data_IF_971900488543
#
_entry.id   IF_971900488543
#
_cell.length_a   1.000
_cell.length_b   1.000
_cell.length_c   1.000
_cell.angle_alpha   90.00
_cell.angle_beta   90.00
_cell.angle_gamma   90.00
#
_symmetry.space_group_name_H-M   'P 1'
#
loop_
_entity.id
_entity.type
_entity.pdbx_description
1 polymer ?
#
# COMPACT_ATOMS: atom_id res chain seq x y z
N UNK A 1 -2.74 24.04 8.68
CA UNK A 1 -2.16 23.28 8.22
C UNK A 1 -0.93 22.98 7.86
N UNK A 2 -0.53 24.07 7.38
CA UNK A 2 0.93 23.37 6.61
C UNK A 2 1.77 22.75 8.10
N UNK A 3 1.60 22.61 9.25
CA UNK A 3 2.72 22.48 10.36
C UNK A 3 2.28 20.96 10.65
N UNK A 4 0.44 20.63 10.33
CA UNK A 4 0.62 19.36 10.33
C UNK A 4 0.70 18.17 9.66
N UNK A 5 0.75 18.73 8.61
CA UNK A 5 1.58 18.16 7.50
C UNK A 5 3.12 17.91 7.64
N UNK A 6 3.71 18.66 7.88
CA UNK A 6 4.84 18.59 7.71
C UNK A 6 5.38 17.59 9.26
N UNK A 7 4.80 17.85 10.24
CA UNK A 7 5.38 16.61 10.82
C UNK A 7 4.38 15.34 10.61
N UNK A 8 3.09 14.98 9.55
CA UNK A 8 2.68 13.73 9.55
C UNK A 8 4.32 13.06 8.32
N UNK A 9 4.51 14.33 7.44
CA UNK A 9 6.05 13.54 6.88
C UNK A 9 6.93 13.50 7.29
N UNK A 10 7.40 13.96 8.00
CA UNK A 10 8.29 13.64 9.32
C UNK A 10 8.19 12.43 9.62
N UNK A 11 7.44 11.60 10.52
CA UNK A 11 7.12 10.92 10.97
C UNK A 11 6.83 9.42 9.82
N UNK A 12 6.32 9.87 8.94
CA UNK A 12 6.26 8.64 7.43
C UNK A 12 7.44 8.59 7.32
N UNK A 13 8.68 9.54 6.90
CA UNK A 13 10.04 9.06 7.10
C UNK A 13 10.38 8.30 7.59
N UNK A 14 10.72 8.07 9.45
CA UNK A 14 10.63 7.37 10.48
C UNK A 14 9.82 6.11 10.24
N UNK A 15 9.42 5.75 9.07
CA UNK A 15 8.78 4.75 9.15
C UNK A 15 7.87 4.57 10.43
N UNK A 16 7.19 5.48 10.57
CA UNK A 16 5.62 5.15 11.35
C UNK A 16 4.72 4.54 10.89
N UNK A 17 3.99 3.40 11.19
CA UNK A 17 2.83 2.68 10.65
C UNK A 17 1.37 3.32 10.94
N UNK A 18 1.77 4.19 12.08
CA UNK A 18 0.31 5.16 11.82
C UNK A 18 0.37 5.90 11.20
N UNK A 19 1.61 6.91 11.01
CA UNK A 19 1.77 7.69 9.94
C UNK A 19 1.37 7.58 8.43
N UNK A 20 1.92 6.86 8.05
CA UNK A 20 1.79 5.91 6.66
C UNK A 20 0.80 5.51 6.45
N UNK A 21 -0.15 4.90 7.54
CA UNK A 21 -1.47 3.97 7.06
C UNK A 21 -2.75 6.05 7.33
N UNK A 22 -2.26 6.94 7.67
CA UNK A 22 -2.89 8.76 7.68
C UNK A 22 -2.60 9.08 6.52
N UNK A 23 -1.26 9.21 6.20
CA UNK A 23 -1.06 9.46 4.89
C UNK A 23 -1.66 8.89 3.57
N UNK A 24 -1.77 7.62 3.62
CA UNK A 24 -2.22 6.99 2.54
C UNK A 24 -4.22 7.31 2.54
N UNK A 25 -4.28 7.44 3.66
CA UNK A 25 -5.83 8.01 3.67
C UNK A 25 -6.57 9.47 3.22
N UNK A 26 -5.24 10.39 3.54
CA UNK A 26 -5.69 11.53 2.99
C UNK A 26 -5.23 11.37 1.51
N UNK A 27 -4.51 10.60 0.88
CA UNK A 27 -4.42 10.80 -0.50
C UNK A 27 -5.55 10.16 -1.67
N UNK A 28 -6.14 8.57 -0.23
CA UNK A 28 -7.45 8.04 -0.88
C UNK A 28 -8.20 9.07 -1.53
N UNK A 29 -8.34 9.95 -0.11
CA UNK A 29 -9.31 11.22 -0.29
C UNK A 29 -9.28 12.25 -0.98
N UNK A 30 -8.18 12.16 -2.07
CA UNK A 30 -7.85 13.62 -3.10
C UNK A 30 -7.84 14.41 -2.27
N UNK A 31 -6.61 14.77 -1.05
CA UNK A 31 -6.19 16.25 -0.57
C UNK A 31 -4.79 16.06 -1.28
N UNK A 32 -5.17 17.48 -2.38
CA UNK A 32 -4.26 17.82 -3.09
C UNK A 32 -3.33 18.73 -2.39
N UNK A 33 -3.57 19.40 -1.18
CA UNK A 33 -2.37 19.90 -0.55
C UNK A 33 -1.38 18.42 -0.11
N UNK A 34 -1.72 17.39 0.56
CA UNK A 34 -0.47 16.77 1.39
C UNK A 34 0.01 15.98 0.22
N UNK A 35 -1.04 15.81 -1.53
CA UNK A 35 -0.65 15.24 -2.35
C UNK A 35 0.62 16.41 -3.27
N UNK A 36 0.58 17.37 -3.03
CA UNK A 36 1.45 18.54 -3.56
C UNK A 36 2.68 18.28 -2.57
N UNK A 37 2.57 18.66 -1.65
CA UNK A 37 3.66 18.40 -0.67
C UNK A 37 4.63 17.12 -0.63
N UNK A 38 3.89 15.93 -1.00
CA UNK A 38 4.69 14.77 -1.20
C UNK A 38 5.74 14.71 -2.58
N UNK A 39 4.53 15.28 -3.74
CA UNK A 39 5.58 15.22 -4.81
C UNK A 39 6.41 16.64 -4.83
N UNK A 40 6.30 17.63 -3.91
CA UNK A 40 7.63 18.25 -4.17
C UNK A 40 8.70 17.88 -3.41
N UNK A 41 8.67 16.60 -2.53
CA UNK A 41 9.97 15.97 -2.37
C UNK A 41 10.73 14.93 -2.85
N UNK A 42 10.63 15.31 -4.64
CA UNK A 42 11.06 14.85 -5.59
C UNK A 42 12.40 15.39 -5.78
N UNK A 43 13.40 14.84 -6.52
CA UNK A 43 13.31 13.02 -6.05
C UNK A 43 13.55 13.09 -4.95
N UNK A 44 13.09 11.21 -4.85
CA UNK A 44 13.16 10.50 -3.54
C UNK A 44 14.66 9.82 -3.61
N UNK A 45 15.20 9.78 -2.84
CA UNK A 45 16.25 8.95 -2.34
C UNK A 45 16.17 7.27 -2.15
N UNK A 46 14.78 7.37 -2.56
CA UNK A 46 14.73 5.43 -2.60
C UNK A 46 13.55 5.58 -3.93
N UNK A 47 13.71 4.50 -5.09
CA UNK A 47 12.57 3.96 -5.48
C UNK A 47 11.98 2.55 -5.25
N UNK A 48 11.08 2.08 -5.14
CA UNK A 48 10.93 1.21 -4.26
C UNK A 48 10.41 0.13 -5.50
N UNK A 49 10.90 -1.08 -5.90
CA UNK A 49 10.32 -2.19 -6.73
C UNK A 49 9.09 -2.03 -7.01
N UNK A 50 8.21 -2.20 -7.58
CA UNK A 50 6.82 -2.31 -7.81
C UNK A 50 6.55 -3.65 -8.49
N UNK A 51 5.88 -4.68 -7.38
CA UNK A 51 5.22 -5.97 -8.51
C UNK A 51 4.07 -5.92 -8.41
N UNK A 52 3.46 -6.37 -9.43
CA UNK A 52 1.73 -6.69 -9.40
C UNK A 52 1.40 -8.33 -9.78
N UNK A 53 0.57 -8.69 -8.59
CA UNK A 53 0.00 -10.04 -8.71
C UNK A 53 -1.30 -10.06 -8.71
N UNK A 54 -1.67 -10.82 -10.08
CA UNK A 54 -3.01 -10.72 -10.19
C UNK A 54 -3.23 -12.62 -10.64
N UNK A 55 -4.70 -12.72 -11.28
CA UNK A 55 -5.07 -14.25 -11.28
C UNK A 55 -6.58 -14.48 -10.88
N UNK A 56 -6.83 -16.12 -11.31
CA UNK A 56 -8.50 -15.85 -10.76
C UNK A 56 -8.25 -16.41 -9.09
N UNK A 57 -9.48 -16.24 -8.39
CA UNK A 57 -9.41 -16.91 -6.79
C UNK A 57 -9.11 -18.05 -6.60
N UNK A 58 -8.37 -18.33 -5.54
CA UNK A 58 -7.67 -19.66 -5.69
C UNK A 58 -7.00 -20.15 -5.61
N UNK A 59 -6.23 -19.09 -7.15
CA UNK A 59 -4.61 -19.63 -7.80
C UNK A 59 -3.44 -19.71 -6.47
N UNK A 60 -3.35 -19.37 -5.81
CA UNK A 60 -3.07 -19.67 -4.88
C UNK A 60 -1.72 -17.49 -4.73
N UNK A 61 -2.39 -16.94 -5.14
CA UNK A 61 -1.46 -15.21 -4.69
C UNK A 61 -1.39 -14.82 -3.39
N UNK A 62 -2.23 -15.13 -2.63
CA UNK A 62 -2.06 -14.34 -1.53
C UNK A 62 -0.50 -15.80 -0.83
N UNK A 63 -0.83 -17.08 -1.14
CA UNK A 63 0.28 -17.85 -0.74
C UNK A 63 1.67 -17.39 -0.84
N UNK A 64 1.67 -17.35 -2.49
CA UNK A 64 3.46 -16.33 -3.25
C UNK A 64 3.06 -15.35 -2.43
N UNK A 65 3.02 -14.64 -2.30
CA UNK A 65 2.54 -12.99 -1.64
C UNK A 65 3.75 -13.37 -0.59
N UNK A 66 2.74 -14.37 0.60
CA UNK A 66 3.45 -14.80 1.88
C UNK A 66 4.48 -14.99 1.78
N UNK A 67 5.55 -15.99 0.79
CA UNK A 67 6.68 -16.11 0.31
C UNK A 67 7.52 -15.23 0.02
N UNK A 68 7.23 -14.36 -0.99
CA UNK A 68 7.59 -13.25 -1.54
C UNK A 68 8.20 -12.58 0.06
N UNK A 69 7.33 -12.23 0.46
CA UNK A 69 7.74 -11.14 2.27
C UNK A 69 8.78 -11.97 2.58
N UNK A 70 8.45 -12.96 2.90
CA UNK A 70 9.62 -14.12 3.69
C UNK A 70 10.91 -13.70 3.44
N UNK A 71 10.59 -14.22 1.84
CA UNK A 71 11.99 -14.35 0.99
C UNK A 71 12.49 -12.76 1.24
N UNK A 72 11.70 -11.78 0.79
CA UNK A 72 12.65 -9.85 0.93
C UNK A 72 12.76 -10.00 2.25
N UNK A 73 11.86 -10.33 3.04
CA UNK A 73 12.51 -10.39 4.44
C UNK A 73 13.78 -10.57 5.46
N UNK A 74 14.21 -12.13 4.61
CA UNK A 74 14.98 -13.03 4.86
C UNK A 74 16.62 -11.92 4.07
N UNK A 75 15.92 -11.31 3.26
CA UNK A 75 17.45 -10.21 2.62
C UNK A 75 17.14 -8.39 3.52
N UNK A 76 16.85 -8.62 4.35
CA UNK A 76 16.28 -7.44 5.15
C UNK A 76 15.74 -6.05 4.34
N UNK A 77 14.71 -6.79 3.31
CA UNK A 77 14.70 -5.22 2.42
C UNK A 77 12.73 -4.65 2.99
N UNK A 78 12.77 -3.82 3.20
CA UNK A 78 11.38 -3.14 3.77
C UNK A 78 10.22 -3.61 2.34
N UNK A 79 9.50 -4.50 3.18
CA UNK A 79 8.20 -4.21 2.41
C UNK A 79 6.71 -3.91 2.39
N UNK A 80 6.48 -3.21 1.23
CA UNK A 80 4.93 -2.74 1.44
C UNK A 80 3.87 -4.07 0.64
N UNK A 81 2.88 -4.19 0.95
CA UNK A 81 1.81 -4.94 0.78
C UNK A 81 0.39 -4.15 0.57
N UNK A 82 -0.07 -4.01 -0.64
CA UNK A 82 -1.15 -3.49 -1.06
C UNK A 82 -2.29 -4.15 -1.42
N UNK A 83 -3.45 -4.57 -0.91
CA UNK A 83 -4.51 -5.92 -0.95
C UNK A 83 -5.13 -4.86 -2.01
N UNK A 84 -5.19 -5.34 -2.94
CA UNK A 84 -6.46 -3.99 -3.70
C UNK A 84 -7.94 -5.14 -4.20
N UNK A 85 -8.88 -4.74 -3.97
CA UNK A 85 -10.03 -5.51 -3.98
C UNK A 85 -10.64 -4.43 -4.41
N UNK A 86 -11.85 -5.05 -5.67
CA UNK A 86 -13.30 -4.22 -6.02
C UNK A 86 -13.59 -3.96 -5.18
N UNK A 87 -13.73 -2.34 -5.16
CA UNK A 87 -14.78 -2.15 -4.25
C UNK A 87 -16.32 -2.32 -3.97
N UNK A 88 -17.00 -2.95 -2.81
CA UNK A 88 -18.16 -3.12 -2.50
C UNK A 88 -18.96 -1.93 -3.02
N UNK A 89 -20.11 -2.08 -4.03
CA UNK A 89 -21.10 -1.57 -4.44
C UNK A 89 -22.16 -0.99 -3.31
N UNK A 90 -22.01 -1.19 -2.43
CA UNK A 90 -22.56 -0.93 -0.72
C UNK A 90 -21.97 0.10 0.13
N UNK A 91 -20.14 -0.75 0.37
CA UNK A 91 -19.75 0.22 1.31
C UNK A 91 -18.52 1.26 1.38
N UNK A 92 -18.36 0.59 -0.49
CA UNK A 92 -16.99 0.77 -1.41
C UNK A 92 -16.10 0.95 -0.31
N UNK A 93 -15.83 -0.22 0.32
CA UNK A 93 -14.27 -0.54 0.85
C UNK A 93 -13.99 -1.80 0.25
N UNK A 94 -13.38 -2.41 1.19
CA UNK A 94 -12.37 -3.63 0.49
C UNK A 94 -12.93 -4.62 1.83
N UNK A 95 -12.65 -6.19 1.12
CA UNK A 95 -13.18 -7.08 2.63
C UNK A 95 -11.80 -7.65 2.90
N UNK A 96 -11.57 -7.22 4.64
CA UNK A 96 -10.99 -7.30 5.13
C UNK A 96 -9.91 -8.97 5.22
N UNK A 97 -10.29 -10.05 4.55
CA UNK A 97 -10.62 -11.42 4.59
C UNK A 97 -8.66 -11.73 4.03
N UNK A 98 -8.58 -11.03 3.61
CA UNK A 98 -6.99 -11.49 2.94
C UNK A 98 -5.82 -11.00 3.67
N UNK A 99 -6.06 -9.89 4.74
CA UNK A 99 -5.02 -9.40 5.58
C UNK A 99 -5.37 -10.37 7.30
N UNK A 100 -5.74 -11.43 6.97
CA UNK A 100 -5.58 -12.64 8.40
C UNK A 100 -4.87 -13.50 7.58
N UNK A 101 -5.00 -13.89 6.47
CA UNK A 101 -3.73 -14.56 5.94
C UNK A 101 -2.45 -14.38 5.81
N UNK A 102 -2.14 -13.15 6.54
CA UNK A 102 -0.46 -12.43 6.50
C UNK A 102 -0.15 -12.10 7.67
N UNK A 103 -0.85 -12.64 9.05
CA UNK A 103 -0.59 -12.08 10.42
C UNK A 103 0.65 -11.99 10.98
N UNK A 104 1.60 -13.10 10.13
CA UNK A 104 2.61 -13.26 11.12
C UNK A 104 3.60 -12.02 10.76
N UNK A 105 3.47 -11.02 9.86
CA UNK A 105 4.08 -10.12 9.72
C UNK A 105 3.49 -8.74 10.73
N UNK A 106 2.54 -8.80 11.17
CA UNK A 106 2.12 -7.74 12.34
C UNK A 106 2.88 -7.37 13.55
N UNK A 107 4.27 -7.62 13.56
CA UNK A 107 4.75 -7.44 14.64
C UNK A 107 6.51 -7.06 13.88
N UNK A 108 6.35 -7.10 12.34
CA UNK A 108 7.60 -6.64 11.79
C UNK A 108 7.11 -5.64 11.04
N UNK A 109 8.06 -4.50 11.89
CA UNK A 109 8.27 -2.99 11.48
C UNK A 109 8.32 -2.54 10.35
N UNK A 110 9.20 -3.62 9.52
CA UNK A 110 9.56 -3.27 8.05
C UNK A 110 8.48 -4.02 7.12
N UNK A 111 7.88 -4.46 7.54
CA UNK A 111 6.25 -4.78 6.58
C UNK A 111 5.21 -4.35 6.86
N UNK A 112 4.73 -3.68 5.90
CA UNK A 112 3.54 -2.77 5.60
C UNK A 112 2.48 -3.76 4.90
N UNK A 113 1.05 -3.67 5.79
CA UNK A 113 0.09 -4.87 4.98
C UNK A 113 -0.99 -3.60 4.75
N UNK A 114 -1.75 -3.53 4.14
CA UNK A 114 -3.25 -2.62 3.78
C UNK A 114 -3.75 -3.06 2.81
N UNK A 115 -5.29 -2.81 3.05
CA UNK A 115 -6.14 -3.38 2.22
C UNK A 115 -6.74 -1.77 1.46
N UNK A 116 -7.31 -2.27 0.15
CA UNK A 116 -7.38 -1.46 -0.48
C UNK A 116 -9.12 -1.68 -1.62
N UNK A 117 -9.69 -0.16 -1.61
CA UNK A 117 -11.09 -0.78 -2.36
C UNK A 117 -10.33 0.17 -3.68
N UNK A 118 -11.05 -0.40 -4.72
CA UNK A 118 -10.68 0.03 -6.20
C UNK A 118 -11.70 1.33 -6.67
N UNK A 119 -12.52 1.34 -5.74
CA UNK A 119 -13.24 2.90 -5.76
C UNK A 119 -13.74 3.02 -7.50
N UNK A 120 -13.99 2.19 -7.71
CA UNK A 120 -15.20 1.86 -9.16
C UNK A 120 -13.60 2.42 -10.19
N UNK A 121 -12.56 2.11 -9.88
CA UNK A 121 -11.35 1.75 -11.10
C UNK A 121 -11.70 0.99 -12.07
N UNK A 122 -12.27 0.73 -13.27
CA UNK A 122 -11.97 -0.72 -14.35
C UNK A 122 -10.69 -1.50 -14.35
N UNK A 123 -9.76 -1.11 -13.80
CA UNK A 123 -8.59 -1.92 -13.82
C UNK A 123 -7.90 -2.28 -12.83
N UNK A 124 -9.12 -2.68 -11.54
CA UNK A 124 -8.80 -2.83 -10.19
C UNK A 124 -7.35 -2.68 -9.75
N UNK A 125 -6.72 -0.98 -9.49
CA UNK A 125 -6.24 -0.53 -9.25
C UNK A 125 -6.71 1.01 -8.72
N UNK A 126 -6.38 1.39 -7.79
CA UNK A 126 -7.15 2.87 -7.47
C UNK A 126 -6.08 4.26 -8.23
N UNK A 127 -6.98 4.81 -8.64
CA UNK A 127 -6.40 6.34 -9.80
C UNK A 127 -4.94 6.63 -8.78
N UNK A 128 -5.09 6.81 -7.19
CA UNK A 128 -4.26 7.73 -6.74
C UNK A 128 -2.82 6.28 -5.96
N UNK A 129 -2.48 5.03 -6.62
CA UNK A 129 -1.29 4.18 -6.71
C UNK A 129 -0.35 5.32 -7.05
N UNK A 130 -0.12 5.60 -7.52
CA UNK A 130 1.42 6.18 -7.81
C UNK A 130 1.88 7.25 -6.61
N UNK A 131 0.55 7.90 -6.07
CA UNK A 131 0.93 9.00 -5.05
C UNK A 131 0.92 8.04 -3.33
N UNK A 132 0.30 6.97 -3.46
CA UNK A 132 0.67 6.20 -2.41
C UNK A 132 1.67 4.92 -2.66
N UNK A 133 2.51 4.79 -3.57
CA UNK A 133 3.90 4.85 -3.84
C UNK A 133 4.93 5.75 -3.33
N UNK A 134 4.39 6.92 -3.69
CA UNK A 134 5.24 7.41 -3.32
C UNK A 134 5.30 7.82 -1.48
N UNK A 135 4.79 7.41 -1.09
CA UNK A 135 4.39 7.26 0.69
C UNK A 135 5.53 6.40 0.82
N UNK A 136 5.43 5.14 0.21
CA UNK A 136 6.74 4.22 0.58
C UNK A 136 7.96 4.84 -0.01
N UNK A 137 8.15 5.51 -0.34
CA UNK A 137 9.36 5.81 -0.70
C UNK A 137 10.33 6.65 -0.35
N UNK A 138 9.08 7.55 0.60
CA UNK A 138 9.25 8.84 1.56
C UNK A 138 10.06 7.80 3.15
N UNK A 139 9.27 6.65 3.08
CA UNK A 139 9.30 5.35 4.10
C UNK A 139 10.39 4.63 3.88
N UNK A 140 11.24 4.85 2.79
CA UNK A 140 12.60 3.88 2.33
C UNK A 140 11.93 2.48 2.20
N UNK A 141 11.02 2.26 1.86
CA UNK A 141 10.99 0.85 1.95
C UNK A 141 11.22 0.60 0.48
N UNK A 142 11.86 -0.86 0.45
CA UNK A 142 12.58 -1.36 -1.13
C UNK A 142 11.39 -1.72 -1.86
N UNK A 143 10.48 -2.49 -1.60
CA UNK A 143 9.71 -3.82 -2.59
C UNK A 143 8.00 -2.84 -2.12
N UNK A 144 7.31 -2.66 -3.08
CA UNK A 144 5.75 -2.32 -3.41
C UNK A 144 5.07 -3.49 -4.13
N UNK A 145 4.42 -4.89 -3.57
CA UNK A 145 3.69 -5.59 -3.75
C UNK A 145 2.06 -4.96 -3.94
N UNK A 146 1.28 -5.18 -5.08
CA UNK A 146 0.46 -4.79 -5.35
C UNK A 146 -0.37 -6.29 -5.51
N UNK A 147 -1.55 -6.79 -5.04
CA UNK A 147 -2.20 -8.05 -4.92
C UNK A 147 -3.46 -7.59 -5.50
N UNK A 148 -4.20 -7.76 -6.37
CA UNK A 148 -5.64 -7.78 -6.77
C UNK A 148 -5.72 -9.09 -6.22
N UNK A 149 -7.73 -8.73 -5.55
CA UNK A 149 -8.55 -9.79 -5.81
C UNK A 149 -9.00 -9.93 -7.19
N UNK A 150 -8.58 -11.60 -7.06
CA UNK A 150 -9.23 -12.41 -7.83
C UNK A 150 -9.83 -11.74 -9.11
N UNK A 151 -9.64 -12.01 -10.27
CA UNK A 151 -9.94 -11.73 -11.61
C UNK A 151 -11.62 -11.84 -11.64
N UNK A 152 -12.83 -11.28 -12.35
CA UNK A 152 -14.17 -12.37 -12.29
C UNK A 152 -14.98 -12.58 -10.94
N UNK A 153 -14.52 -11.76 -9.88
CA UNK A 153 -15.25 -11.43 -8.83
C UNK A 153 -16.61 -10.12 -9.14
N UNK A 154 -17.16 -10.37 -9.73
CA UNK A 154 -18.74 -9.82 -9.73
C UNK A 154 -19.96 -10.20 -9.46
#
# INVERSE_FOLDING_TARGET
MKVVFEKLLSEVKKNNYKSISKAISHVENNNFDLINKISSCFPFDKKPHRVGITGPPGAGKSSITNLLIKKYRENNLKVAVLLVDPSSPFTKGAVLGDRIRMLNYYDDNNVFIRSFGSRGSKGGLSNNINEIADIFSLASYDIIIFETVGVGQI
#
